data_IF_678492486882
#
_entry.id   IF_678492486882
#
_cell.length_a   1.000
_cell.length_b   1.000
_cell.length_c   1.000
_cell.angle_alpha   90.00
_cell.angle_beta   90.00
_cell.angle_gamma   90.00
#
_symmetry.space_group_name_H-M   'P 1'
#
loop_
_entity.id
_entity.type
_entity.pdbx_description
1 polymer ?
#
# COMPACT_ATOMS: atom_id res chain seq x y z
N UNK A 1 -10.01 -6.23 -0.98
CA UNK A 1 -8.73 -5.66 -1.45
C UNK A 1 -9.44 -4.88 -2.64
N UNK A 2 -8.77 -3.26 -3.12
CA UNK A 2 -9.18 -2.40 -4.00
C UNK A 2 -8.43 -1.78 -4.19
N UNK A 3 -7.76 -0.91 -5.22
CA UNK A 3 -6.68 -0.68 -5.47
C UNK A 3 -6.20 0.88 -4.39
N UNK A 4 -7.60 1.32 -3.38
CA UNK A 4 -6.81 1.99 -2.19
C UNK A 4 -5.93 1.08 -1.23
N UNK A 5 -6.33 0.20 -0.73
CA UNK A 5 -5.42 -0.88 -0.53
C UNK A 5 -4.14 -1.17 -0.37
N UNK A 6 -4.11 -1.36 -1.88
CA UNK A 6 -2.61 -1.19 -2.52
C UNK A 6 -1.96 0.06 -2.27
N UNK A 7 -2.73 1.12 -2.66
CA UNK A 7 -2.13 2.70 -2.65
C UNK A 7 -1.53 2.71 -1.28
N UNK A 8 -1.96 2.17 0.29
CA UNK A 8 -1.60 2.30 1.53
C UNK A 8 -0.53 1.15 1.64
N UNK A 9 -0.45 0.13 0.76
CA UNK A 9 1.00 -0.69 1.28
C UNK A 9 1.68 0.03 0.74
N UNK A 10 1.79 0.36 -0.57
CA UNK A 10 2.98 0.89 -1.52
C UNK A 10 3.65 2.54 -0.69
N UNK A 11 2.56 3.34 -0.55
CA UNK A 11 2.57 4.29 1.00
C UNK A 11 3.49 4.08 2.05
N UNK A 12 3.20 2.77 3.06
CA UNK A 12 4.14 2.37 3.63
C UNK A 12 5.07 1.82 3.21
N UNK A 13 5.36 1.02 2.70
CA UNK A 13 6.51 0.87 2.09
C UNK A 13 7.83 2.05 1.66
N UNK A 14 7.22 3.16 0.60
CA UNK A 14 8.14 3.72 0.52
C UNK A 14 8.63 5.13 1.92
N UNK A 15 7.96 5.18 2.77
CA UNK A 15 7.52 6.04 3.90
C UNK A 15 8.16 5.50 5.27
N UNK A 16 8.12 4.05 5.15
CA UNK A 16 8.15 3.28 6.04
C UNK A 16 7.86 3.48 7.34
N UNK A 17 7.10 4.07 7.56
CA UNK A 17 6.03 5.05 9.12
C UNK A 17 4.97 5.12 9.09
N UNK A 18 4.08 5.05 9.87
CA UNK A 18 2.66 4.59 9.51
C UNK A 18 1.98 6.50 9.34
N UNK A 19 2.46 7.10 9.97
CA UNK A 19 2.06 8.36 10.30
C UNK A 19 2.46 9.42 8.91
N UNK A 20 3.85 9.35 8.60
CA UNK A 20 3.99 9.59 6.99
C UNK A 20 3.29 9.29 5.89
N UNK A 21 3.30 7.95 5.89
CA UNK A 21 2.23 7.54 4.70
C UNK A 21 0.86 7.62 4.69
N UNK A 22 0.15 7.35 6.01
CA UNK A 22 -0.97 8.51 6.17
C UNK A 22 -1.40 9.99 5.68
N UNK A 23 -0.36 10.31 5.85
CA UNK A 23 0.03 11.85 5.21
C UNK A 23 0.01 12.00 3.25
N UNK A 24 1.13 11.15 3.89
CA UNK A 24 1.07 11.11 2.01
C UNK A 24 -0.27 10.45 1.18
N UNK A 25 -0.92 9.69 1.92
CA UNK A 25 -2.56 8.93 1.75
C UNK A 25 -3.36 10.05 1.75
N UNK A 26 -3.43 11.27 2.33
CA UNK A 26 -4.50 11.89 2.67
C UNK A 26 -5.51 11.23 3.69
N UNK A 27 -4.70 10.82 4.21
CA UNK A 27 -5.75 10.03 5.62
C UNK A 27 -5.32 10.10 7.07
N UNK A 28 -6.40 9.60 7.64
CA UNK A 28 -5.57 9.23 9.43
C UNK A 28 -4.47 8.22 9.55
N UNK A 29 -3.57 8.30 10.38
CA UNK A 29 -3.18 7.07 10.83
C UNK A 29 -4.14 5.96 11.27
N UNK A 30 -4.44 6.00 12.09
CA UNK A 30 -5.53 5.14 12.26
C UNK A 30 -6.74 4.42 11.27
N UNK A 31 -6.99 5.33 9.96
CA UNK A 31 -7.21 4.77 8.94
C UNK A 31 -6.53 4.06 8.28
N UNK A 32 -5.40 4.37 7.70
CA UNK A 32 -4.44 3.52 7.08
C UNK A 32 -3.87 2.10 7.79
N UNK A 33 -3.55 1.96 9.11
CA UNK A 33 -3.42 0.92 9.97
C UNK A 33 -4.80 0.03 10.12
N UNK A 34 -5.78 0.53 10.18
CA UNK A 34 -6.89 -0.19 9.93
C UNK A 34 -7.10 -0.98 8.70
N UNK A 35 -6.63 -0.45 7.63
CA UNK A 35 -7.55 -0.76 6.18
C UNK A 35 -5.86 -1.84 5.87
N UNK A 36 -4.52 -1.37 5.85
CA UNK A 36 -3.38 -2.61 6.24
C UNK A 36 -3.62 -3.60 6.79
N UNK A 37 -4.04 -3.60 8.25
CA UNK A 37 -5.05 -4.92 8.92
C UNK A 37 -5.34 -5.80 8.04
N UNK A 38 -6.91 -5.05 7.61
CA UNK A 38 -7.82 -5.63 6.91
C UNK A 38 -6.98 -6.51 5.66
N UNK A 39 -6.36 -5.89 5.27
CA UNK A 39 -5.63 -6.41 3.80
C UNK A 39 -4.63 -7.57 4.45
N UNK A 40 -4.07 -7.34 5.28
CA UNK A 40 -3.33 -8.72 5.89
C UNK A 40 -4.30 -9.76 6.12
N UNK A 41 -5.68 -9.80 7.03
CA UNK A 41 -6.74 -10.73 7.64
C UNK A 41 -6.99 -11.21 6.05
N UNK A 42 -7.75 -10.22 4.61
CA UNK A 42 -8.06 -10.90 3.23
C UNK A 42 -7.09 -11.74 2.58
N UNK A 43 -5.79 -11.09 3.08
CA UNK A 43 -4.11 -12.04 2.10
C UNK A 43 -4.33 -12.93 2.89
N UNK A 44 -4.46 -13.34 4.54
CA UNK A 44 -4.08 -14.37 5.03
C UNK A 44 -2.26 -14.17 5.67
N UNK A 45 -2.08 -13.08 5.37
CA UNK A 45 -0.25 -12.51 5.65
C UNK A 45 -0.34 -11.74 6.85
N UNK A 46 0.87 -11.63 6.76
CA UNK A 46 1.51 -11.07 7.91
C UNK A 46 2.49 -9.82 6.81
N UNK A 47 2.02 -8.50 6.51
CA UNK A 47 2.73 -7.69 5.80
C UNK A 47 3.36 -6.99 6.56
N UNK A 48 3.50 -6.90 7.60
CA UNK A 48 4.39 -5.83 8.50
C UNK A 48 4.64 -6.62 9.98
N UNK A 49 5.97 -6.53 10.21
CA UNK A 49 6.13 -6.11 11.80
C UNK A 49 6.11 -5.05 12.21
N UNK A 50 5.35 -5.11 13.75
CA UNK A 50 5.55 -4.14 14.48
C UNK A 50 6.76 -4.43 15.53
N UNK A 51 7.70 -3.72 15.06
CA UNK A 51 8.63 -3.87 15.83
C UNK A 51 9.16 -2.98 17.10
N UNK A 52 10.20 -2.59 18.38
CA UNK A 52 10.04 -1.66 19.26
C UNK A 52 11.14 -0.52 18.87
N UNK A 53 11.79 -0.61 17.59
CA UNK A 53 12.49 -0.10 17.42
C UNK A 53 12.50 1.08 15.53
N UNK A 54 11.54 -0.11 14.71
CA UNK A 54 11.43 0.46 13.53
C UNK A 54 9.82 -0.60 13.38
N UNK A 55 8.88 0.16 12.29
CA UNK A 55 7.90 -0.88 11.44
C UNK A 55 8.78 -1.26 9.69
N UNK A 56 8.90 -2.61 9.65
CA UNK A 56 9.23 -2.87 8.88
C UNK A 56 8.38 -4.05 8.03
N UNK A 57 8.23 -4.10 6.80
CA UNK A 57 7.93 -5.26 5.95
C UNK A 57 8.12 -6.03 6.16
N UNK A 58 7.73 -7.43 6.31
CA UNK A 58 7.98 -8.64 5.89
C UNK A 58 8.85 -9.07 4.71
N UNK A 59 9.23 -9.67 4.12
CA UNK A 59 9.47 -10.32 2.89
C UNK A 59 8.25 -10.76 1.74
N UNK A 60 7.42 -11.28 2.11
CA UNK A 60 6.11 -10.95 1.43
C UNK A 60 5.26 -9.98 1.95
N UNK A 61 6.02 -8.67 2.81
CA UNK A 61 5.23 -7.78 2.30
C UNK A 61 5.96 -6.95 1.38
N UNK A 62 6.93 -6.93 1.63
CA UNK A 62 8.06 -6.35 0.14
C UNK A 62 7.58 -6.77 -1.35
N UNK A 63 7.77 -8.00 -0.96
CA UNK A 63 7.06 -8.85 -2.49
C UNK A 63 5.41 -8.16 -3.36
N UNK A 64 4.61 -7.83 -2.48
CA UNK A 64 3.51 -7.66 -2.77
C UNK A 64 3.20 -6.03 -2.72
N UNK A 65 4.56 -5.17 -2.11
CA UNK A 65 4.45 -3.74 -1.77
C UNK A 65 4.71 -3.72 -3.57
N UNK A 66 5.94 -4.33 -4.31
CA UNK A 66 6.37 -4.52 -5.67
C UNK A 66 5.34 -4.45 -7.03
N UNK A 67 4.75 -5.56 -6.24
CA UNK A 67 3.25 -6.40 -6.91
C UNK A 67 2.23 -5.21 -7.25
N UNK A 68 2.00 -4.47 -5.88
CA UNK A 68 0.79 -3.77 -5.23
C UNK A 68 1.51 -1.89 -6.30
N UNK A 69 2.90 -1.86 -6.79
CA UNK A 69 3.01 -0.65 -7.66
C UNK A 69 2.90 -0.78 -8.53
N UNK A 70 3.33 -2.12 -9.40
CA UNK A 70 3.15 -2.63 -10.95
C UNK A 70 1.46 -2.66 -11.21
N UNK A 71 0.71 -2.95 -10.82
CA UNK A 71 -0.97 -2.89 -11.05
C UNK A 71 -1.16 -1.25 -10.61
N UNK A 72 -0.82 -0.27 -9.77
CA UNK A 72 -0.96 0.93 -9.70
C UNK A 72 -0.80 1.55 -11.28
N UNK A 73 0.88 1.12 -11.68
CA UNK A 73 1.03 1.61 -12.90
C UNK A 73 0.37 1.10 -14.32
N UNK A 74 -0.46 0.02 -14.37
CA UNK A 74 -0.84 -0.82 -15.22
C UNK A 74 -2.53 0.05 -15.35
N UNK A 75 -3.25 0.78 -14.24
CA UNK A 75 -4.26 1.51 -14.31
C UNK A 75 -3.97 2.90 -14.74
N UNK A 76 -2.59 3.48 -14.05
CA UNK A 76 -2.61 4.89 -14.69
C UNK A 76 -2.57 4.21 -16.47
N UNK A 77 -1.75 3.76 -16.88
CA UNK A 77 -1.16 3.32 -18.33
C UNK A 77 -3.13 3.22 -19.13
N UNK A 78 -3.61 2.52 -18.58
CA UNK A 78 -5.13 2.25 -18.78
C UNK A 78 -5.89 3.85 -18.83
N UNK A 79 -5.56 4.21 -18.10
CA UNK A 79 -5.89 5.77 -18.28
C UNK A 79 -5.28 6.78 -19.12
N UNK A 80 -4.29 6.72 -19.33
CA UNK A 80 -3.47 7.45 -20.39
C UNK A 80 -4.33 6.94 -21.83
N UNK A 81 -3.84 5.59 -22.16
CA UNK A 81 -4.84 4.86 -23.47
C UNK A 81 -6.05 5.59 -23.51
N UNK A 82 -6.85 5.78 -22.59
CA UNK A 82 -8.18 6.34 -22.63
C UNK A 82 -7.82 7.77 -22.72
N UNK A 83 -7.16 8.07 -22.65
CA UNK A 83 -6.74 10.00 -23.10
C UNK A 83 -6.56 9.99 -24.39
N UNK A 84 -5.44 8.88 -24.90
CA UNK A 84 -5.10 9.33 -26.05
C UNK A 84 -6.13 9.44 -27.08
N UNK A 85 -7.29 8.66 -26.64
CA UNK A 85 -8.53 8.45 -27.48
C UNK A 85 -9.63 9.17 -27.47
N UNK A 86 -9.63 10.55 -26.68
CA UNK A 86 -9.95 11.38 -26.58
C UNK A 86 -9.76 12.75 -27.56
#
# INVERSE_FOLDING_TARGET
>A
MNLRDLKYLVALADHRHFGRAAEASFVSQPTLSTQIKKLEEELGVVLIERGPRKLMLTEVGEAIAERARDVLNEVEQIREEARRHR
#
